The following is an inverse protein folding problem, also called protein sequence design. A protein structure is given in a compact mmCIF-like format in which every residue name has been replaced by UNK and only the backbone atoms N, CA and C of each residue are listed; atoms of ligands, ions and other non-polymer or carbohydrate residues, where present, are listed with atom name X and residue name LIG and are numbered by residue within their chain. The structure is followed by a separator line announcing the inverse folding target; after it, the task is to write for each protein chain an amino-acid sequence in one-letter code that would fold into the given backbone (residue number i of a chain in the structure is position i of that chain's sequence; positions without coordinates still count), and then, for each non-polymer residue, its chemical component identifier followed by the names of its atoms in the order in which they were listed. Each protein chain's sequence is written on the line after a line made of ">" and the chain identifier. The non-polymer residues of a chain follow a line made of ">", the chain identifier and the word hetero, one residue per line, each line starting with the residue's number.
data_IF_721955554252
#
_entry.id   IF_721955554252
#
_cell.length_a   1.000
_cell.length_b   1.000
_cell.length_c   1.000
_cell.angle_alpha   90.00
_cell.angle_beta   90.00
_cell.angle_gamma   90.00
#
_symmetry.space_group_name_H-M   'P 1'
#
loop_
_entity.id
_entity.type
_entity.pdbx_description
1 polymer ?
#
# COMPACT_ATOMS: atom_id res chain seq x y z
N UNK A 1 -18.91 -9.26 -6.23
CA UNK A 1 -17.54 -10.02 -6.16
C UNK A 1 -16.26 -9.51 -7.30
N UNK A 2 -15.95 -8.12 -7.68
CA UNK A 2 -14.94 -8.06 -8.45
C UNK A 2 -13.53 -7.72 -7.36
N UNK A 3 -14.00 -6.97 -6.16
CA UNK A 3 -13.88 -6.55 -5.20
C UNK A 3 -12.70 -7.56 -4.27
N UNK A 4 -13.30 -8.85 -4.18
CA UNK A 4 -12.93 -10.36 -3.46
C UNK A 4 -12.17 -10.68 -4.34
N UNK A 5 -12.06 -11.11 -5.65
CA UNK A 5 -11.26 -11.20 -6.69
C UNK A 5 -10.05 -10.55 -6.94
N UNK A 6 -10.20 -9.03 -6.53
CA UNK A 6 -8.68 -8.42 -6.55
C UNK A 6 -8.49 -8.80 -5.03
N UNK A 7 -9.10 -8.33 -4.40
CA UNK A 7 -8.14 -8.82 -2.84
C UNK A 7 -7.41 -10.81 -2.94
N UNK A 8 -8.05 -11.36 -3.03
CA UNK A 8 -7.37 -12.51 -3.37
C UNK A 8 -6.04 -12.43 -4.32
N UNK A 9 -6.09 -12.16 -5.58
CA UNK A 9 -5.14 -11.71 -6.64
C UNK A 9 -3.83 -10.84 -6.11
N UNK A 10 -4.29 -9.88 -5.09
CA UNK A 10 -3.11 -9.27 -4.18
C UNK A 10 -2.56 -10.38 -2.92
N UNK A 11 -3.37 -10.97 -2.39
CA UNK A 11 -2.95 -11.66 -1.53
C UNK A 11 -1.81 -12.71 -1.75
N UNK A 12 -2.14 -12.90 -3.26
CA UNK A 12 -1.35 -13.94 -3.59
C UNK A 12 -0.13 -13.38 -4.58
N UNK A 13 -0.41 -12.48 -5.32
CA UNK A 13 0.66 -11.72 -6.49
C UNK A 13 1.97 -10.93 -5.08
N UNK A 14 1.57 -10.29 -4.39
CA UNK A 14 2.60 -8.99 -3.62
C UNK A 14 3.38 -10.12 -2.77
N UNK A 15 3.34 -11.55 -1.64
CA UNK A 15 3.74 -11.57 -1.40
C UNK A 15 4.89 -12.74 -2.35
N UNK A 16 4.74 -13.11 -4.04
CA UNK A 16 5.64 -13.76 -4.94
C UNK A 16 6.57 -12.46 -4.80
N UNK A 17 5.80 -11.35 -5.45
CA UNK A 17 7.08 -10.55 -5.80
C UNK A 17 7.94 -9.70 -5.12
N UNK A 18 7.38 -9.68 -3.60
CA UNK A 18 7.91 -9.51 -1.90
C UNK A 18 9.12 -10.59 -2.35
N UNK A 19 8.93 -12.03 -1.91
CA UNK A 19 9.59 -13.10 -2.22
C UNK A 19 10.80 -12.73 -3.37
N UNK A 20 10.65 -12.59 -4.09
CA UNK A 20 11.64 -12.97 -5.39
C UNK A 20 12.51 -11.61 -5.47
N UNK A 21 12.09 -10.06 -4.42
CA UNK A 21 12.89 -9.02 -4.39
C UNK A 21 13.53 -8.73 -3.04
N UNK A 22 13.11 -9.70 -2.27
CA UNK A 22 13.61 -10.00 -1.02
C UNK A 22 15.21 -9.89 -0.86
N UNK A 23 15.90 -10.92 -1.22
CA UNK A 23 17.15 -11.25 -1.47
C UNK A 23 18.17 -9.86 -1.65
N UNK A 24 17.48 -9.12 -2.84
CA UNK A 24 18.44 -8.23 -3.49
C UNK A 24 18.29 -7.10 -2.57
N UNK A 25 16.90 -6.77 -2.46
CA UNK A 25 16.56 -5.19 -2.02
C UNK A 25 15.61 -5.25 -0.80
N UNK A 26 15.96 -6.07 -0.05
CA UNK A 26 14.47 -6.32 1.11
C UNK A 26 12.99 -6.17 0.56
N UNK A 27 12.60 -6.05 -0.93
CA UNK A 27 11.61 -6.45 -1.16
C UNK A 27 10.62 -5.40 -0.88
N UNK A 28 10.85 -3.76 -0.69
CA UNK A 28 10.25 -2.96 -0.29
C UNK A 28 8.78 -2.25 -0.56
N UNK A 29 9.18 -2.42 -2.33
CA UNK A 29 8.12 -2.31 -3.23
C UNK A 29 7.11 -1.32 -3.11
N UNK A 30 6.84 -0.41 -2.21
CA UNK A 30 5.91 0.87 -1.62
C UNK A 30 6.82 1.65 -0.94
N UNK A 31 6.51 3.15 -1.33
CA UNK A 31 7.33 4.20 -0.75
C UNK A 31 6.29 4.23 0.57
N UNK A 32 5.11 3.87 1.33
CA UNK A 32 5.28 3.99 2.25
C UNK A 32 5.71 3.14 3.89
N UNK A 33 6.40 1.72 3.05
CA UNK A 33 7.14 1.02 3.21
C UNK A 33 8.22 1.39 3.72
N UNK A 34 9.34 2.02 3.10
CA UNK A 34 10.50 2.62 2.85
C UNK A 34 10.69 3.77 3.47
N UNK A 35 9.57 4.85 3.27
CA UNK A 35 9.62 5.49 4.63
C UNK A 35 9.59 5.02 5.86
N UNK A 36 8.45 4.50 6.34
CA UNK A 36 8.60 3.69 7.69
C UNK A 36 9.87 3.21 8.22
N UNK A 37 10.84 2.49 6.98
CA UNK A 37 12.17 1.86 7.45
C UNK A 37 13.22 3.02 7.22
N UNK A 38 12.77 3.64 7.18
CA UNK A 38 13.72 4.99 7.50
C UNK A 38 13.66 5.66 8.28
N UNK A 39 12.24 5.89 9.11
CA UNK A 39 11.80 6.62 10.16
C UNK A 39 12.28 5.88 11.30
N UNK A 40 12.48 4.01 11.13
CA UNK A 40 12.96 3.19 12.24
C UNK A 40 14.08 3.53 12.16
N UNK A 41 15.25 3.72 11.45
CA UNK A 41 16.59 3.84 11.01
C UNK A 41 17.12 2.49 10.15
N UNK A 42 16.34 1.53 10.05
CA UNK A 42 16.63 0.25 9.18
C UNK A 42 16.97 1.07 8.05
N UNK A 43 17.11 2.12 7.30
CA UNK A 43 17.51 2.37 6.01
C UNK A 43 18.01 3.81 6.01
N UNK A 44 18.90 4.40 5.48
CA UNK A 44 19.63 5.93 5.11
C UNK A 44 19.04 6.61 4.17
N UNK A 45 18.45 8.03 4.91
CA UNK A 45 17.79 8.38 4.28
C UNK A 45 18.44 8.84 2.64
N UNK A 46 19.40 8.70 1.88
CA UNK A 46 19.61 8.32 0.56
C UNK A 46 19.33 7.36 0.03
N UNK A 47 19.03 5.77 0.53
CA UNK A 47 18.89 5.08 0.06
C UNK A 47 17.27 3.95 -0.12
N UNK A 48 16.63 5.60 0.89
CA UNK A 48 14.95 5.68 1.16
C UNK A 48 14.60 6.42 -0.20
N UNK A 49 15.58 7.56 -0.42
CA UNK A 49 15.19 8.32 -1.75
C UNK A 49 15.14 7.36 -2.92
N UNK A 50 16.43 6.91 -3.46
CA UNK A 50 16.72 5.80 -4.33
C UNK A 50 15.17 4.88 -4.46
N UNK A 51 15.00 4.26 -3.40
CA UNK A 51 14.04 2.97 -3.12
C UNK A 51 12.58 3.66 -3.54
N UNK A 52 12.46 4.79 -2.99
CA UNK A 52 11.39 5.49 -3.41
C UNK A 52 11.19 6.09 -5.09
N UNK A 53 12.28 6.59 -5.60
CA UNK A 53 12.30 7.02 -7.18
C UNK A 53 12.07 5.49 -7.76
N UNK A 54 13.01 4.61 -7.58
CA UNK A 54 12.89 3.27 -8.05
C UNK A 54 11.60 2.81 -8.09
N UNK A 55 10.72 2.82 -7.20
CA UNK A 55 9.66 1.93 -7.31
C UNK A 55 8.55 3.29 -8.03
N UNK A 56 8.99 4.55 -7.72
CA UNK A 56 7.71 5.19 -9.13
C UNK A 56 7.94 5.24 -10.57
N UNK A 57 9.20 4.80 -10.57
CA UNK A 57 9.60 4.67 -12.17
C UNK A 57 8.86 2.87 -12.06
N UNK A 58 9.24 1.95 -11.67
CA UNK A 58 8.73 1.01 -12.05
C UNK A 58 7.15 1.06 -11.88
N UNK A 59 6.36 1.73 -10.95
CA UNK A 59 5.12 1.73 -11.20
C UNK A 59 4.48 2.42 -12.89
N UNK A 60 5.42 3.53 -13.26
CA UNK A 60 4.78 3.72 -13.95
C UNK A 60 5.05 3.22 -15.46
N UNK A 61 6.04 2.49 -15.08
CA UNK A 61 6.72 0.97 -16.25
C UNK A 61 5.79 0.21 -16.61
N UNK A 62 4.74 0.09 -15.27
CA UNK A 62 4.21 -1.03 -15.04
C UNK A 62 2.74 -0.77 -15.79
N UNK A 63 1.98 0.46 -15.40
CA UNK A 63 1.49 0.92 -15.95
C UNK A 63 1.26 1.55 -17.59
N UNK A 64 2.37 1.71 -18.24
CA UNK A 64 2.67 1.91 -19.68
C UNK A 64 2.66 0.34 -19.99
N UNK A 65 3.12 -0.65 -19.50
CA UNK A 65 2.91 -1.75 -20.01
C UNK A 65 1.54 -2.55 -19.99
N UNK A 66 0.90 -2.03 -19.26
CA UNK A 66 -0.58 -2.52 -18.86
C UNK A 66 -1.50 -1.90 -19.82
N UNK A 67 -1.02 -1.09 -20.33
CA UNK A 67 -1.57 0.22 -21.24
C UNK A 67 -1.25 -0.15 -22.47
N UNK A 68 -0.13 -0.73 -22.67
CA UNK A 68 -0.23 -1.71 -24.43
C UNK A 68 -0.55 -2.78 -24.74
N UNK A 69 -1.01 -3.58 -23.45
CA UNK A 69 -2.11 -4.70 -23.73
C UNK A 69 -3.20 -4.64 -23.85
N UNK A 70 -3.73 -3.63 -23.11
CA UNK A 70 -5.70 -3.81 -22.94
C UNK A 70 -6.00 -2.49 -23.93
N UNK A 71 -7.36 -3.12 -23.93
CA UNK A 71 -7.66 -1.86 -24.99
C UNK A 71 -8.46 -0.53 -24.13
N UNK A 72 -8.78 0.37 -25.20
CA UNK A 72 -9.42 1.47 -24.80
C UNK A 72 -10.51 1.71 -23.38
N UNK A 73 -11.28 0.81 -23.68
CA UNK A 73 -12.82 0.29 -23.03
C UNK A 73 -11.70 -0.27 -21.84
N UNK A 74 -11.06 -1.34 -21.56
CA UNK A 74 -10.83 -1.53 -20.46
C UNK A 74 -9.81 -0.64 -19.43
N UNK A 75 -8.92 0.39 -20.10
CA UNK A 75 -8.45 1.56 -19.31
C UNK A 75 -9.34 2.48 -19.16
N UNK A 76 -10.25 2.71 -19.39
CA UNK A 76 -11.45 3.60 -19.39
C UNK A 76 -12.19 2.64 -18.03
N UNK A 77 -12.48 1.70 -17.82
CA UNK A 77 -12.92 0.94 -17.11
C UNK A 77 -12.36 0.71 -15.49
N UNK A 78 -11.25 0.59 -16.08
CA UNK A 78 -10.47 0.09 -14.65
C UNK A 78 -9.20 0.93 -14.33
N UNK A 79 -9.31 2.58 -15.05
CA UNK A 79 -8.41 3.22 -14.94
C UNK A 79 -6.82 3.36 -14.75
N UNK A 80 -6.60 1.54 -15.39
CA UNK A 80 -4.94 1.26 -15.51
C UNK A 80 -4.70 0.60 -14.23
N UNK A 81 -6.04 0.40 -13.44
CA UNK A 81 -5.82 -0.11 -12.00
C UNK A 81 -5.54 0.96 -10.89
N UNK A 82 -5.65 2.63 -11.14
CA UNK A 82 -4.81 3.36 -10.49
C UNK A 82 -5.76 3.55 -9.20
N UNK A 83 -5.55 4.64 -8.28
CA UNK A 83 -6.38 4.88 -7.25
C UNK A 83 -7.46 5.99 -7.22
N UNK A 84 -8.45 5.89 -6.86
CA UNK A 84 -9.26 6.63 -7.13
C UNK A 84 -10.27 7.34 -5.97
N UNK A 85 -10.15 8.56 -5.80
CA UNK A 85 -10.75 8.77 -4.52
C UNK A 85 -11.94 9.12 -5.07
N UNK A 86 -12.72 10.18 -6.68
CA UNK A 86 -13.74 10.34 -7.10
C UNK A 86 -13.68 9.94 -8.35
N UNK A 87 -14.61 9.51 -9.27
CA UNK A 87 -14.95 9.68 -10.84
C UNK A 87 -16.01 10.30 -11.06
N UNK A 88 -15.78 11.65 -12.72
CA UNK A 88 -16.62 11.49 -13.10
C UNK A 88 -18.10 10.37 -14.04
N UNK A 89 -19.27 10.45 -13.64
CA UNK A 89 -19.98 9.41 -13.87
C UNK A 89 -21.32 10.13 -15.15
N UNK A 90 -21.27 8.96 -16.26
CA UNK A 90 -22.89 9.69 -16.56
C UNK A 90 -23.77 10.05 -15.36
N UNK A 91 -24.26 11.25 -15.28
CA UNK A 91 -25.48 11.06 -14.77
C UNK A 91 -26.85 11.34 -15.52
N UNK A 92 -28.48 11.69 -14.61
CA UNK A 92 -29.39 11.77 -15.60
C UNK A 92 -29.60 13.73 -16.18
N UNK A 93 -28.97 14.52 -15.11
CA UNK A 93 -28.68 15.68 -15.96
C UNK A 93 -27.52 16.24 -16.00
N UNK A 94 -26.59 15.19 -16.76
CA UNK A 94 -25.09 15.47 -16.83
C UNK A 94 -24.18 14.86 -16.26
N UNK A 95 -22.89 14.91 -15.98
CA UNK A 95 -21.55 14.54 -15.63
C UNK A 95 -21.60 14.57 -14.01
N UNK A 96 -21.80 13.78 -13.47
CA UNK A 96 -22.08 13.65 -11.61
C UNK A 96 -20.69 13.20 -11.17
N UNK A 97 -20.48 13.38 -10.16
CA UNK A 97 -18.70 13.26 -8.86
C UNK A 97 -19.61 12.19 -8.39
N UNK A 98 -19.19 11.08 -8.55
CA UNK A 98 -18.94 10.23 -7.33
C UNK A 98 -18.41 9.37 -6.71
N UNK A 99 -18.18 9.57 -5.52
CA UNK A 99 -16.64 8.57 -4.71
C UNK A 99 -16.92 8.93 -3.48
N UNK A 100 -15.73 8.70 -2.66
CA UNK A 100 -15.49 9.16 -1.14
C UNK A 100 -15.05 10.73 -0.71
N UNK A 101 -15.70 11.34 0.03
CA UNK A 101 -14.94 12.75 0.49
C UNK A 101 -13.32 12.81 0.50
N UNK A 102 -12.95 13.44 0.62
CA UNK A 102 -11.55 13.93 0.65
C UNK A 102 -10.65 13.38 1.97
N UNK A 103 -11.36 13.67 2.83
CA UNK A 103 -11.21 13.20 4.11
C UNK A 103 -11.47 12.02 4.81
N UNK A 104 -12.96 11.26 4.20
CA UNK A 104 -12.62 10.66 4.60
C UNK A 104 -11.63 9.23 3.66
N UNK A 105 -11.13 9.53 2.88
CA UNK A 105 -10.00 8.72 1.87
C UNK A 105 -8.97 9.22 2.93
N UNK A 106 -8.67 10.16 3.08
CA UNK A 106 -7.67 10.76 4.15
C UNK A 106 -7.23 9.59 5.25
N UNK A 107 -8.65 9.66 6.02
CA UNK A 107 -8.41 8.74 7.26
C UNK A 107 -8.69 7.01 7.08
N UNK A 108 -9.15 6.57 5.87
CA UNK A 108 -9.11 5.47 5.17
C UNK A 108 -7.68 4.81 5.14
N UNK A 109 -6.90 5.81 4.35
CA UNK A 109 -5.15 5.65 4.05
C UNK A 109 -4.45 5.75 5.51
N UNK A 110 -4.89 6.38 6.25
CA UNK A 110 -4.06 6.60 7.75
C UNK A 110 -4.15 5.26 8.43
N UNK A 111 -5.23 4.85 8.81
CA UNK A 111 -5.90 3.62 9.34
C UNK A 111 -5.51 2.39 8.79
N UNK A 112 -5.92 2.09 7.43
CA UNK A 112 -5.45 0.72 6.62
C UNK A 112 -4.08 0.83 6.54
N UNK A 113 -3.09 2.25 6.20
CA UNK A 113 -1.76 2.13 6.20
C UNK A 113 -0.80 1.55 7.79
N UNK A 114 -1.73 2.47 8.26
CA UNK A 114 -1.34 1.76 9.99
C UNK A 114 -1.26 0.46 10.31
N UNK A 115 -2.41 -0.08 9.99
CA UNK A 115 -2.98 -1.39 10.15
C UNK A 115 -2.07 -2.41 9.27
N UNK A 116 -1.43 -2.19 7.93
CA UNK A 116 -0.77 -2.39 7.28
C UNK A 116 0.65 -2.86 7.81
N UNK A 117 1.64 -1.97 8.28
CA UNK A 117 2.29 -1.19 8.66
C UNK A 117 2.59 -2.25 10.68
N UNK A 118 1.66 -2.27 10.78
CA UNK A 118 1.41 -3.04 12.34
C UNK A 118 1.70 -4.90 12.24
N UNK A 119 0.45 -4.88 11.54
CA UNK A 119 0.05 -6.53 11.06
C UNK A 119 0.77 -7.12 10.21
N UNK A 120 1.59 -6.17 9.76
CA UNK A 120 2.59 -7.43 8.69
C UNK A 120 3.47 -6.74 9.01
N UNK A 121 4.08 -6.02 8.27
CA UNK A 121 5.19 -4.97 7.53
C UNK A 121 6.59 -5.27 8.94
N UNK A 122 6.02 -4.72 10.04
CA UNK A 122 6.74 -4.75 10.96
C UNK A 122 7.27 -6.11 11.71
N UNK A 123 6.54 -7.57 11.21
CA UNK A 123 7.44 -8.81 11.08
C UNK A 123 8.16 -9.32 10.24
N UNK A 124 8.51 -8.57 9.63
CA UNK A 124 9.44 -8.17 8.69
C UNK A 124 10.55 -7.31 8.69
N UNK A 125 10.35 -6.65 9.63
CA UNK A 125 11.56 -5.65 10.08
C UNK A 125 12.44 -6.10 11.21
N UNK A 126 11.42 -7.05 12.25
CA UNK A 126 11.65 -7.33 13.36
C UNK A 126 12.20 -9.09 12.65
N UNK A 127 13.49 -9.06 12.99
CA UNK A 127 14.27 -10.22 12.66
C UNK A 127 14.22 -11.51 13.47
N UNK A 128 13.94 -11.62 14.46
CA UNK A 128 13.25 -12.47 15.72
C UNK A 128 12.34 -13.21 15.05
N UNK A 129 11.26 -12.10 14.78
CA UNK A 129 9.69 -13.13 13.72
C UNK A 129 10.39 -13.54 12.39
N UNK A 130 11.18 -13.00 11.28
CA UNK A 130 11.91 -13.53 10.56
C UNK A 130 12.51 -14.58 11.01
N UNK A 131 12.94 -14.98 11.28
CA UNK A 131 13.80 -16.45 12.24
C UNK A 131 12.64 -17.88 12.98
N UNK A 132 12.00 -17.17 13.67
CA UNK A 132 10.63 -17.88 14.15
C UNK A 132 9.70 -18.49 13.17
N UNK A 133 9.25 -17.82 12.44
CA UNK A 133 7.91 -17.79 11.49
C UNK A 133 8.62 -18.33 10.05
N UNK A 134 9.84 -17.94 9.49
CA UNK A 134 10.54 -18.37 8.07
C UNK A 134 9.81 -16.84 7.42
N UNK A 135 10.89 -16.59 6.30
CA UNK A 135 10.68 -15.48 5.65
C UNK A 135 9.14 -15.85 4.35
N UNK A 136 9.01 -16.88 4.16
CA UNK A 136 7.84 -17.12 3.08
C UNK A 136 6.71 -16.81 4.18
N UNK A 137 6.33 -17.43 4.85
CA UNK A 137 5.47 -17.18 6.06
C UNK A 137 5.24 -15.94 6.11
N UNK A 138 6.25 -14.80 6.70
CA UNK A 138 6.25 -13.50 6.78
C UNK A 138 5.69 -12.69 5.70
N UNK A 139 5.91 -13.07 4.29
CA UNK A 139 5.76 -12.57 3.03
C UNK A 139 4.16 -12.90 2.68
N UNK A 140 3.78 -14.03 3.24
CA UNK A 140 2.44 -14.51 3.00
C UNK A 140 1.47 -13.43 3.85
N UNK A 141 1.92 -13.37 4.98
CA UNK A 141 0.92 -12.43 6.04
C UNK A 141 1.01 -11.08 5.11
N UNK A 142 1.78 -10.59 4.80
CA UNK A 142 2.07 -9.20 4.49
C UNK A 142 1.07 -9.32 2.85
N UNK A 143 1.42 -10.39 1.99
CA UNK A 143 0.26 -10.42 1.33
C UNK A 143 -1.14 -10.58 1.74
N UNK A 144 -1.97 -11.37 2.53
CA UNK A 144 -3.12 -11.43 3.22
C UNK A 144 -3.25 -9.91 3.74
N UNK A 145 -2.49 -9.87 4.83
CA UNK A 145 -3.69 -8.53 5.50
C UNK A 145 -3.65 -7.08 4.28
N UNK A 146 -2.75 -7.12 3.05
CA UNK A 146 -3.23 -6.23 2.21
C UNK A 146 -4.31 -6.39 1.47
N UNK A 147 -4.42 -7.55 1.13
CA UNK A 147 -5.68 -8.23 0.49
C UNK A 147 -6.75 -7.68 0.96
N UNK A 148 -6.70 -8.23 2.11
CA UNK A 148 -7.57 -8.42 3.36
C UNK A 148 -8.26 -6.38 3.43
N UNK A 149 -6.61 -5.60 3.90
CA UNK A 149 -7.43 -3.89 3.77
C UNK A 149 -7.67 -3.70 2.60
N UNK A 150 -7.59 -4.15 1.45
CA UNK A 150 -8.19 -3.76 -0.29
C UNK A 150 -9.55 -4.37 0.15
N UNK A 151 -10.22 -5.23 0.48
CA UNK A 151 -11.36 -5.80 0.04
C UNK A 151 -12.31 -5.04 1.49
N UNK A 152 -11.71 -4.56 2.53
CA UNK A 152 -12.49 -3.71 3.50
C UNK A 152 -12.54 -2.75 3.08
N UNK A 153 -11.45 -1.45 2.77
CA UNK A 153 -11.65 -0.52 2.41
C UNK A 153 -12.46 -0.33 0.98
N UNK A 154 -12.30 -1.24 0.18
CA UNK A 154 -13.69 -0.91 -1.05
C UNK A 154 -15.02 -1.86 -0.48
N UNK A 155 -15.41 -2.93 0.11
CA UNK A 155 -17.15 -2.88 0.46
C UNK A 155 -17.35 -2.46 1.40
N UNK A 156 -16.65 -1.83 2.64
CA UNK A 156 -16.94 -1.34 3.65
C UNK A 156 -17.46 0.14 3.18
N UNK A 157 -16.94 1.08 2.48
CA UNK A 157 -17.25 2.09 1.93
C UNK A 157 -18.46 2.18 0.95
N UNK A 158 -18.57 1.09 0.15
CA UNK A 158 -19.64 0.90 -0.79
C UNK A 158 -19.79 1.97 -1.72
N UNK A 159 -18.25 2.78 -1.67
CA UNK A 159 -19.02 4.20 -2.47
C UNK A 159 -18.36 4.05 -3.89
N UNK A 160 -19.58 4.21 -5.38
CA UNK A 160 -19.19 3.83 -6.37
C UNK A 160 -18.25 5.00 -7.04
N UNK A 161 -17.17 4.67 -7.55
CA UNK A 161 -16.31 5.84 -7.77
C UNK A 161 -14.78 5.43 -6.61
N UNK A 162 -14.85 5.01 -5.95
CA UNK A 162 -13.72 5.26 -4.67
C UNK A 162 -13.13 3.57 -5.01
N UNK A 163 -12.10 4.04 -5.30
CA UNK A 163 -10.88 2.66 -5.67
C UNK A 163 -10.46 2.03 -4.48
N UNK A 164 -11.23 1.80 -3.50
CA UNK A 164 -10.26 1.41 -2.39
C UNK A 164 -9.21 2.42 -1.28
N UNK A 165 -8.71 1.80 -0.37
CA UNK A 165 -7.10 2.48 0.56
C UNK A 165 -6.43 2.32 -0.85
N UNK A 166 -5.16 2.84 -1.19
CA UNK A 166 -4.17 2.80 -2.21
C UNK A 166 -2.78 2.03 -1.53
N UNK A 167 -2.34 2.57 -0.30
CA UNK A 167 -1.43 2.02 0.81
C UNK A 167 0.02 1.92 0.14
N UNK A 168 0.34 2.61 -0.97
CA UNK A 168 1.49 2.21 -2.24
C UNK A 168 1.11 3.81 -2.56
N UNK A 169 1.81 5.05 -2.40
CA UNK A 169 1.70 5.53 -3.33
C UNK A 169 1.98 5.68 -4.46
N UNK A 170 3.96 5.12 -4.90
CA UNK A 170 3.75 4.61 -6.31
C UNK A 170 3.20 4.15 -7.13
N UNK A 171 2.33 2.72 -6.60
CA UNK A 171 0.95 2.22 -7.21
C UNK A 171 -0.13 2.97 -7.28
N UNK A 172 -0.22 4.43 -6.84
CA UNK A 172 -1.22 4.99 -7.39
C UNK A 172 -0.49 6.21 -8.46
N UNK A 173 0.60 6.65 -8.20
CA UNK A 173 1.24 7.44 -9.15
C UNK A 173 1.52 6.88 -10.40
N UNK A 174 1.82 5.64 -10.58
CA UNK A 174 2.02 4.85 -11.86
C UNK A 174 1.12 5.57 -12.73
N UNK A 175 0.14 4.87 -12.64
CA UNK A 175 -1.50 5.02 -13.28
C UNK A 175 -1.94 6.58 -13.63
N UNK A 176 -1.72 7.33 -12.63
CA UNK A 176 -1.84 8.67 -12.35
C UNK A 176 -0.80 9.68 -13.43
N UNK A 177 0.18 8.94 -13.53
CA UNK A 177 0.93 10.10 -14.57
C UNK A 177 0.67 9.25 -15.94
N UNK A 178 0.16 8.09 -16.45
CA UNK A 178 0.09 7.57 -17.52
C UNK A 178 -1.44 7.85 -18.42
N UNK A 179 -2.03 7.72 -17.41
CA UNK A 179 -3.77 7.89 -17.86
C UNK A 179 -4.63 8.81 -17.73
N UNK A 180 -3.90 9.71 -16.51
CA UNK A 180 -4.55 11.31 -16.49
C UNK A 180 -5.90 11.09 -15.81
N UNK A 181 -6.25 12.65 -15.91
CA UNK A 181 -7.72 13.09 -15.66
C UNK A 181 -7.84 12.85 -14.42
N UNK A 182 -9.14 11.91 -13.60
CA UNK A 182 -9.66 11.72 -12.73
C UNK A 182 -8.79 11.01 -10.96
N UNK A 183 -7.47 10.59 -11.70
CA UNK A 183 -6.67 10.10 -10.89
C UNK A 183 -5.96 10.66 -10.17
N UNK A 184 -5.80 12.29 -10.70
CA UNK A 184 -5.25 12.80 -10.08
C UNK A 184 -6.39 13.83 -9.17
N UNK A 185 -7.42 13.30 -9.01
CA UNK A 185 -8.69 13.98 -7.89
C UNK A 185 -8.30 13.69 -6.92
N UNK A 186 -7.93 14.61 -5.78
CA UNK A 186 -7.32 14.27 -4.23
C UNK A 186 -6.31 13.33 -4.64
N UNK A 187 -5.40 13.17 -5.17
CA UNK A 187 -3.79 12.24 -5.26
C UNK A 187 -3.10 12.70 -4.23
N UNK A 188 -3.01 13.63 -3.52
CA UNK A 188 -2.36 14.21 -2.38
C UNK A 188 -2.41 13.20 -1.34
N UNK A 189 -3.64 12.53 -1.58
CA UNK A 189 -4.14 11.92 -0.09
C UNK A 189 -3.80 10.28 -0.29
N UNK A 190 -3.38 9.71 -1.44
CA UNK A 190 -1.93 8.67 -1.61
C UNK A 190 -0.57 8.81 -0.97
N UNK A 191 -0.48 9.90 -0.92
CA UNK A 191 0.77 10.56 -0.21
C UNK A 191 0.84 10.79 1.65
N UNK A 192 -0.27 11.61 1.64
CA UNK A 192 0.35 12.63 2.73
C UNK A 192 -0.66 10.95 3.98
N UNK A 193 -1.67 10.39 3.55
CA UNK A 193 -2.52 9.44 4.42
C UNK A 193 -0.77 8.43 4.77
N UNK A 194 -0.55 7.71 3.73
CA UNK A 194 1.22 6.88 3.70
C UNK A 194 2.05 6.79 4.62
N UNK A 195 2.32 8.90 4.00
CA UNK A 195 3.26 9.35 5.49
C UNK A 195 2.57 9.73 6.76
N UNK A 196 1.77 9.84 7.04
CA UNK A 196 1.17 10.09 8.20
C UNK A 196 1.15 8.51 8.90
N UNK A 197 0.13 7.74 8.04
CA UNK A 197 0.64 6.17 8.88
C UNK A 197 1.50 5.60 9.18
N UNK A 198 2.86 5.75 8.65
CA UNK A 198 4.68 6.08 8.76
C UNK A 198 4.65 6.57 10.47
N UNK A 199 4.65 7.61 10.47
CA UNK A 199 4.63 8.62 11.42
C UNK A 199 3.87 7.98 12.72
N UNK A 200 2.59 7.46 12.86
CA UNK A 200 2.57 7.25 13.92
C UNK A 200 2.40 5.78 14.07
N UNK A 201 3.01 5.00 13.31
CA UNK A 201 3.47 3.92 13.33
C UNK A 201 4.39 3.52 14.21
N UNK A 202 5.62 4.53 13.77
CA UNK A 202 7.18 4.76 14.79
C UNK A 202 7.08 5.26 16.05
N UNK A 203 5.83 6.53 16.37
CA UNK A 203 5.29 6.60 17.54
C UNK A 203 5.07 5.66 18.69
N UNK A 204 3.75 4.51 18.19
CA UNK A 204 3.52 3.52 18.47
C UNK A 204 4.76 2.36 19.00
N UNK A 205 5.57 2.23 18.35
CA UNK A 205 6.90 1.26 18.36
C UNK A 205 7.94 2.35 19.08
N UNK A 206 7.72 3.58 19.28
CA UNK A 206 9.16 4.24 19.93
C UNK A 206 8.18 3.90 21.42
N UNK A 207 6.75 4.28 21.79
CA UNK A 207 6.02 4.43 22.87
C UNK A 207 6.28 3.26 23.67
N UNK A 208 5.91 2.12 23.12
CA UNK A 208 6.38 0.85 24.24
C UNK A 208 7.47 0.53 24.58
N UNK A 209 7.92 0.33 26.14
CA UNK A 209 9.05 -0.02 26.26
C UNK A 209 9.92 -1.62 25.99
N UNK A 210 11.00 -1.19 25.36
CA UNK A 210 11.83 -2.63 24.84
C UNK A 210 11.99 -3.70 26.45
N UNK A 211 11.95 -3.03 27.24
CA UNK A 211 12.50 -3.98 28.73
C UNK A 211 12.16 -4.99 28.81
N UNK A 212 10.76 -5.26 28.33
CA UNK A 212 9.81 -6.12 28.87
C UNK A 212 10.01 -7.54 28.40
N UNK A 213 10.54 -7.91 26.83
CA UNK A 213 11.42 -8.82 26.22
C UNK A 213 12.65 -9.00 27.01
N UNK A 214 14.23 -8.33 27.14
CA UNK A 214 14.65 -8.38 28.15
C UNK A 214 14.78 -9.46 28.99
N UNK A 215 13.91 -9.43 30.25
CA UNK A 215 13.39 -10.60 31.44
C UNK A 215 13.34 -11.09 31.31
N UNK A 216 12.56 -11.62 30.18
CA UNK A 216 11.70 -13.14 29.82
C UNK A 216 12.78 -13.83 28.68
N UNK A 217 14.05 -13.13 28.61
CA UNK A 217 15.52 -14.15 27.81
C UNK A 217 16.31 -14.48 29.08
N UNK A 218 16.16 -13.53 30.12
CA UNK A 218 17.07 -13.63 31.17
C UNK A 218 16.52 -14.95 32.08
N UNK A 219 14.97 -14.97 32.26
CA UNK A 219 14.30 -15.90 32.85
C UNK A 219 14.73 -17.41 32.05
N UNK A 220 14.54 -17.48 31.08
CA UNK A 220 14.47 -18.74 30.28
C UNK A 220 15.86 -19.36 29.81
N UNK A 221 16.72 -19.02 30.47
CA UNK A 221 18.19 -19.50 30.74
C UNK A 221 18.90 -19.78 31.92
#
# INVERSE_FOLDING_TARGET
>A
MPNLVLACLIAVIVPILVIATFPISGGHVNPLVTFCAFLLGLVSLSKALIYILAQCLGAILGALALKAVVSSAIESKFSLGGCTVTVVAPGPNGPIITGLGTGQALWLEIICGFVFLFASVWMAFDGRQVRALGRVTVCVIIGIVLGVLVFASTTVTAARGYGGAGFNPARCLGPAVVRGGHLWDGHWVFWVGPGVASVAFVLYVKVIPREHFHEIERVSK
#
